data_IF_689846260124
#
_entry.id   IF_689846260124
#
_cell.length_a   1.000
_cell.length_b   1.000
_cell.length_c   1.000
_cell.angle_alpha   90.00
_cell.angle_beta   90.00
_cell.angle_gamma   90.00
#
_symmetry.space_group_name_H-M   'P 1'
#
loop_
_entity.id
_entity.type
_entity.pdbx_description
1 polymer ?
#
# COMPACT_ATOMS: atom_id res chain seq x y z
N UNK A 1 -7.68 21.10 -3.64
CA UNK A 1 -6.65 20.03 -3.50
C UNK A 1 -7.83 18.81 -2.89
N UNK A 2 -8.65 18.60 -3.27
CA UNK A 2 -8.37 17.47 -4.60
C UNK A 2 -8.63 16.36 -3.39
N UNK A 3 -9.94 16.31 -3.08
CA UNK A 3 -10.30 14.93 -2.73
C UNK A 3 -9.78 13.49 -3.28
N UNK A 4 -9.22 13.02 -3.10
CA UNK A 4 -8.61 11.57 -3.70
C UNK A 4 -9.28 10.72 -3.31
N UNK A 5 -9.67 10.45 -4.76
CA UNK A 5 -10.88 9.25 -4.73
C UNK A 5 -10.53 7.99 -4.52
N UNK A 6 -9.81 7.59 -3.43
CA UNK A 6 -9.12 6.24 -3.31
C UNK A 6 -10.56 5.28 -3.00
N UNK A 7 -10.20 4.48 -3.62
CA UNK A 7 -11.32 3.25 -3.42
C UNK A 7 -10.94 2.04 -2.97
N UNK A 8 -11.54 1.03 -2.22
CA UNK A 8 -10.85 -0.47 -2.26
C UNK A 8 -10.89 -0.70 -3.67
N UNK A 9 -9.24 -1.51 -3.76
CA UNK A 9 -9.15 -2.07 -4.63
C UNK A 9 -8.18 -1.34 -5.68
N UNK A 10 -8.02 0.23 -5.38
CA UNK A 10 -6.92 0.82 -6.00
C UNK A 10 -5.59 0.07 -5.62
N UNK A 11 -4.63 0.49 -6.30
CA UNK A 11 -3.14 0.28 -6.49
C UNK A 11 -2.93 2.21 -6.14
N UNK A 12 -1.79 1.97 -4.81
CA UNK A 12 -1.09 2.89 -4.35
C UNK A 12 0.10 2.60 -3.83
N UNK A 13 1.19 3.30 -4.43
CA UNK A 13 2.50 3.34 -4.24
C UNK A 13 2.98 4.78 -2.80
N UNK A 14 4.55 3.95 -2.30
CA UNK A 14 4.72 5.05 -1.24
C UNK A 14 5.89 5.98 -1.77
N UNK A 15 5.86 7.02 -1.81
CA UNK A 15 6.89 8.39 -2.46
C UNK A 15 7.91 8.23 -1.63
N UNK A 16 7.62 7.66 -0.03
CA UNK A 16 9.02 8.25 0.98
C UNK A 16 8.83 7.00 1.87
N UNK A 17 9.50 7.36 2.92
CA UNK A 17 9.76 6.03 4.10
C UNK A 17 10.61 5.28 4.27
N UNK A 18 10.63 3.67 4.93
CA UNK A 18 10.66 2.89 5.01
C UNK A 18 10.34 1.66 3.75
N UNK A 19 9.36 2.11 3.53
CA UNK A 19 8.37 1.51 2.21
C UNK A 19 8.11 2.03 0.76
N UNK A 20 9.52 2.96 0.73
CA UNK A 20 9.54 4.05 -0.66
C UNK A 20 9.81 2.77 -2.10
N UNK A 21 8.82 2.88 -2.70
CA UNK A 21 8.41 2.17 -4.02
C UNK A 21 8.03 0.99 -3.95
N UNK A 22 7.37 0.57 -2.94
CA UNK A 22 6.45 -0.46 -2.79
C UNK A 22 5.23 0.01 -3.39
N UNK A 23 4.44 -1.35 -3.97
CA UNK A 23 2.92 -0.86 -4.18
C UNK A 23 2.02 -1.60 -3.26
N UNK A 24 1.10 -1.14 -2.94
CA UNK A 24 0.36 -1.81 -1.91
C UNK A 24 -1.76 -1.66 -2.63
N UNK A 25 -2.39 -1.90 -2.01
CA UNK A 25 -3.69 -2.00 -2.35
C UNK A 25 -4.59 -1.90 -1.68
N UNK A 26 -5.54 -0.56 -2.05
CA UNK A 26 -6.00 -0.19 -0.37
C UNK A 26 -7.35 -1.38 -0.08
N UNK A 27 -7.58 -1.47 1.05
CA UNK A 27 -8.87 -2.69 1.26
C UNK A 27 -10.01 -1.83 1.99
N UNK A 28 -9.70 -0.59 2.45
CA UNK A 28 -10.59 0.22 3.21
C UNK A 28 -10.26 1.50 3.00
N UNK A 29 -11.10 2.15 3.07
CA UNK A 29 -11.32 3.69 3.18
C UNK A 29 -12.28 4.02 4.20
N UNK A 30 -11.23 5.42 5.52
CA UNK A 30 -11.91 5.85 6.24
C UNK A 30 -11.83 7.42 5.78
N UNK A 31 -12.79 8.02 5.13
CA UNK A 31 -12.46 9.50 4.38
C UNK A 31 -13.08 10.36 5.40
N UNK A 32 -14.04 10.15 6.50
CA UNK A 32 -13.90 11.02 7.74
C UNK A 32 -12.47 10.89 8.58
N UNK A 33 -11.98 10.24 8.39
CA UNK A 33 -10.41 10.34 9.31
C UNK A 33 -9.11 10.41 8.48
N UNK A 34 -9.32 10.85 7.06
CA UNK A 34 -8.68 10.75 6.11
C UNK A 34 -7.57 9.90 6.32
N UNK A 35 -7.85 8.61 6.27
CA UNK A 35 -7.00 7.32 6.82
C UNK A 35 -7.35 5.93 5.58
N UNK A 36 -6.69 5.04 5.41
CA UNK A 36 -6.89 3.97 4.62
C UNK A 36 -6.19 2.97 5.08
N UNK A 37 -6.86 1.97 4.87
CA UNK A 37 -5.99 0.46 5.33
C UNK A 37 -5.46 0.07 4.20
N UNK A 38 -3.99 -0.26 3.68
CA UNK A 38 -3.25 -0.74 2.24
C UNK A 38 -3.29 -2.20 3.02
N UNK A 39 -3.04 -3.44 1.91
CA UNK A 39 -2.11 -4.43 1.89
C UNK A 39 -1.15 -4.63 1.15
N UNK A 40 -0.04 -4.82 1.30
CA UNK A 40 1.31 -4.65 -0.25
C UNK A 40 2.10 -5.87 0.96
N UNK A 41 2.83 -6.43 -0.34
CA UNK A 41 4.16 -7.17 0.05
C UNK A 41 5.51 -6.75 0.09
N UNK A 42 6.68 -6.94 0.95
CA UNK A 42 7.65 -6.47 0.92
C UNK A 42 9.04 -7.50 0.72
N UNK A 43 9.38 -7.11 0.02
CA UNK A 43 10.63 -8.19 -0.37
C UNK A 43 10.99 -8.97 -1.73
N UNK A 44 12.18 -9.09 -2.26
CA UNK A 44 12.28 -10.03 -3.85
C UNK A 44 11.67 -11.18 -3.73
N UNK A 45 10.42 -11.43 -4.35
CA UNK A 45 10.13 -13.01 -3.88
C UNK A 45 11.41 -13.99 -4.15
N UNK A 46 12.05 -14.31 -3.11
CA UNK A 46 13.46 -14.65 -3.01
C UNK A 46 13.15 -16.08 -3.36
N UNK A 47 13.53 -16.67 -4.63
CA UNK A 47 13.27 -18.13 -5.14
C UNK A 47 14.26 -19.41 -3.70
N UNK A 48 14.22 -19.19 -2.94
CA UNK A 48 14.80 -20.56 -1.79
C UNK A 48 13.98 -21.97 -2.67
N UNK A 49 14.74 -22.77 -3.67
CA UNK A 49 14.19 -24.13 -3.84
C UNK A 49 12.59 -24.53 -5.02
N UNK A 50 12.70 -22.72 -5.22
CA UNK A 50 11.69 -22.69 -6.40
C UNK A 50 10.29 -22.14 -5.36
N UNK A 51 10.46 -22.26 -4.47
CA UNK A 51 8.85 -20.93 -3.70
C UNK A 51 9.44 -19.70 -3.63
N UNK A 52 8.37 -18.81 -4.56
CA UNK A 52 8.08 -17.43 -3.74
C UNK A 52 7.77 -17.13 -2.40
N UNK A 53 8.28 -16.41 -1.80
CA UNK A 53 8.01 -16.13 -0.26
C UNK A 53 8.35 -14.16 -0.42
N UNK A 54 6.75 -14.20 -0.10
CA UNK A 54 7.03 -12.34 0.01
C UNK A 54 6.12 -12.64 1.43
N UNK A 55 6.54 -11.08 2.09
CA UNK A 55 5.97 -10.86 3.55
C UNK A 55 5.31 -10.24 3.60
N UNK A 56 3.68 -10.44 3.52
CA UNK A 56 2.42 -9.50 3.35
C UNK A 56 2.38 -8.83 4.66
N UNK A 57 2.17 -7.58 4.66
CA UNK A 57 2.28 -6.48 5.15
C UNK A 57 0.76 -5.89 5.15
N UNK A 58 -0.15 -5.08 6.31
CA UNK A 58 -0.91 -4.32 6.38
C UNK A 58 -1.32 -3.33 7.19
N UNK A 59 -1.04 -2.29 6.71
CA UNK A 59 -0.77 -1.00 7.49
C UNK A 59 -2.23 -0.09 6.98
N UNK A 60 -2.20 0.87 8.10
CA UNK A 60 -3.11 1.74 8.07
C UNK A 60 -2.17 3.46 7.84
N UNK A 61 -2.47 4.14 6.63
CA UNK A 61 -1.97 5.04 5.96
C UNK A 61 -2.71 6.31 5.90
N UNK A 62 -2.39 7.61 6.40
CA UNK A 62 -2.73 8.55 5.33
C UNK A 62 -3.02 8.99 4.06
N UNK A 63 -3.52 9.45 3.73
CA UNK A 63 -4.08 9.93 2.26
C UNK A 63 -2.50 10.82 1.76
N UNK A 64 -1.74 11.64 2.20
CA UNK A 64 -0.68 11.92 2.24
C UNK A 64 0.39 11.65 2.27
N UNK A 65 0.38 10.01 2.55
CA UNK A 65 1.77 8.75 2.58
C UNK A 65 1.31 8.12 1.61
N UNK A 66 0.75 8.23 0.44
CA UNK A 66 0.76 7.25 -0.71
C UNK A 66 0.34 7.97 -1.51
N UNK A 67 0.39 7.63 -3.12
CA UNK A 67 0.42 8.22 -4.27
C UNK A 67 -0.45 7.51 -5.17
N UNK A 68 -1.85 7.02 -5.85
CA UNK A 68 -2.15 6.43 -7.21
C UNK A 68 -1.10 5.88 -7.90
N UNK A 69 -1.01 4.95 -8.04
CA UNK A 69 0.12 4.05 -8.77
C UNK A 69 -0.50 3.84 -10.23
#
# INVERSE_FOLDING_TARGET
MGFTEYWPGDVVHFPEGPFLGVCGVVREVDSGRGRMRVDFAEGVAHREGGVLRARHHSLTVSFDEVELA
#
